data_IF_520569174611
#
_entry.id   IF_520569174611
#
_cell.length_a   1.000
_cell.length_b   1.000
_cell.length_c   1.000
_cell.angle_alpha   90.00
_cell.angle_beta   90.00
_cell.angle_gamma   90.00
#
_symmetry.space_group_name_H-M   'P 1'
#
loop_
_entity.id
_entity.type
_entity.pdbx_description
1 polymer ?
#
# COMPACT_ATOMS: atom_id res chain seq x y z
N UNK A 1 -31.53 -83.79 6.55
CA UNK A 1 -32.26 -83.06 5.25
C UNK A 1 -32.54 -81.91 6.03
N UNK A 2 -32.62 -81.29 4.46
CA UNK A 2 -32.20 -79.61 4.51
C UNK A 2 -33.83 -78.66 4.47
N UNK A 3 -33.39 -77.46 4.66
CA UNK A 3 -32.91 -76.16 3.57
C UNK A 3 -32.77 -75.25 4.68
N UNK A 4 -31.64 -74.91 3.95
CA UNK A 4 -31.04 -73.51 4.17
C UNK A 4 -32.14 -72.39 3.68
N UNK A 5 -32.09 -71.16 3.96
CA UNK A 5 -32.38 -70.09 3.10
C UNK A 5 -31.17 -69.01 3.28
N UNK A 6 -30.39 -68.67 3.17
CA UNK A 6 -29.68 -67.62 3.04
C UNK A 6 -29.93 -66.42 2.85
N UNK A 7 -29.36 -65.24 3.38
CA UNK A 7 -29.27 -63.62 3.10
C UNK A 7 -30.72 -62.88 2.60
N UNK A 8 -30.64 -61.52 2.41
CA UNK A 8 -30.14 -60.74 1.98
C UNK A 8 -30.61 -59.60 3.16
N UNK A 9 -29.58 -58.55 3.98
CA UNK A 9 -29.49 -57.78 4.12
C UNK A 9 -29.20 -56.37 3.54
N UNK A 10 -30.94 -55.94 3.46
CA UNK A 10 -30.89 -54.39 2.63
C UNK A 10 -29.96 -53.61 3.10
N UNK A 11 -29.06 -53.40 3.15
CA UNK A 11 -28.14 -52.20 3.81
C UNK A 11 -28.51 -51.04 2.50
N UNK A 12 -29.21 -50.58 2.76
CA UNK A 12 -29.31 -48.96 2.24
C UNK A 12 -29.23 -47.70 2.91
N UNK A 13 -27.63 -48.14 2.39
CA UNK A 13 -26.57 -46.54 2.74
C UNK A 13 -26.71 -45.26 2.03
N UNK A 14 -28.01 -44.71 1.97
CA UNK A 14 -27.93 -43.65 1.01
C UNK A 14 -26.81 -42.27 1.18
N UNK A 15 -26.46 -42.60 -0.47
CA UNK A 15 -25.89 -41.49 -0.71
C UNK A 15 -26.18 -39.69 -0.52
N UNK A 16 -26.20 -39.45 0.57
CA UNK A 16 -26.35 -38.25 0.84
C UNK A 16 -25.41 -37.29 -0.01
N UNK A 17 -25.55 -37.15 -1.34
CA UNK A 17 -24.97 -35.79 -2.14
C UNK A 17 -24.72 -34.40 -1.17
N UNK A 18 -23.22 -34.57 -0.10
CA UNK A 18 -23.24 -32.91 -0.06
C UNK A 18 -22.68 -32.28 -1.05
N UNK A 19 -23.74 -31.71 -1.61
CA UNK A 19 -23.32 -30.20 -2.07
C UNK A 19 -23.02 -29.69 -1.18
N UNK A 20 -22.17 -28.92 -0.71
CA UNK A 20 -21.44 -28.20 -0.13
C UNK A 20 -21.30 -27.19 -1.30
N UNK A 21 -21.80 -26.14 -1.27
CA UNK A 21 -22.56 -25.00 -1.43
C UNK A 21 -20.73 -23.92 -1.53
N UNK A 22 -20.03 -24.14 -2.55
CA UNK A 22 -18.54 -23.37 -2.55
C UNK A 22 -19.09 -21.92 -2.25
N UNK A 23 -18.95 -21.57 -1.11
CA UNK A 23 -19.32 -20.38 -0.54
C UNK A 23 -18.40 -19.49 -1.21
N UNK A 24 -17.93 -18.87 -2.59
CA UNK A 24 -17.29 -18.45 -2.87
C UNK A 24 -16.86 -16.61 -2.53
N UNK A 25 -16.33 -17.46 -1.63
CA UNK A 25 -16.07 -15.58 -0.67
C UNK A 25 -15.40 -14.44 -1.58
N UNK A 26 -16.62 -14.02 -1.92
CA UNK A 26 -16.43 -12.51 -2.65
C UNK A 26 -15.52 -11.87 -2.29
N UNK A 27 -13.81 -11.71 -2.21
CA UNK A 27 -12.85 -10.91 -2.26
C UNK A 27 -13.72 -9.31 -1.96
N UNK A 28 -14.01 -8.61 -1.26
CA UNK A 28 -15.06 -7.61 -1.17
C UNK A 28 -13.45 -6.55 -1.76
N UNK A 29 -13.46 -6.37 -2.81
CA UNK A 29 -12.51 -4.99 -3.27
C UNK A 29 -13.14 -4.09 -2.80
N UNK A 30 -12.32 -4.14 -1.84
CA UNK A 30 -12.10 -2.79 -0.59
C UNK A 30 -11.82 -1.27 -2.07
N UNK A 31 -12.36 -0.73 -1.95
CA UNK A 31 -11.85 0.20 -2.64
C UNK A 31 -10.62 0.79 -1.71
N UNK A 32 -9.08 0.71 -2.83
CA UNK A 32 -8.36 1.45 -2.40
C UNK A 32 -8.32 2.90 -2.15
N UNK A 33 -7.74 3.04 -0.88
CA UNK A 33 -8.07 4.23 -0.15
C UNK A 33 -6.94 5.54 -1.25
N UNK A 34 -7.60 6.97 -1.78
CA UNK A 34 -6.72 7.90 -2.40
C UNK A 34 -5.68 8.28 -1.79
N UNK A 35 -4.54 8.84 -2.52
CA UNK A 35 -3.29 9.33 -1.72
C UNK A 35 -3.82 10.52 -0.61
N UNK A 36 -5.08 10.79 -1.07
CA UNK A 36 -5.23 12.03 0.63
C UNK A 36 -5.70 11.26 1.92
N UNK A 37 -6.67 9.65 1.28
CA UNK A 37 -7.52 9.65 2.41
C UNK A 37 -6.59 8.72 2.81
N UNK A 38 -5.64 8.10 2.17
CA UNK A 38 -4.47 7.31 2.69
C UNK A 38 -3.08 7.72 3.25
N UNK A 39 -3.75 9.92 3.87
CA UNK A 39 -2.20 10.24 4.46
C UNK A 39 -1.95 10.42 5.69
N UNK A 40 -0.57 9.66 5.98
CA UNK A 40 -0.43 9.20 7.31
C UNK A 40 -1.01 10.01 8.60
N UNK A 41 -0.34 11.42 7.86
CA UNK A 41 -0.94 12.46 9.13
C UNK A 41 -2.58 12.52 9.04
N UNK A 42 -3.33 12.29 8.66
CA UNK A 42 -4.65 12.48 8.20
C UNK A 42 -4.87 11.31 8.94
N UNK A 43 -4.23 10.19 9.25
CA UNK A 43 -4.84 9.21 9.86
C UNK A 43 -4.19 8.86 10.92
N UNK A 44 -3.46 9.21 11.47
CA UNK A 44 -2.57 9.72 12.67
C UNK A 44 -2.33 8.15 13.39
N UNK A 45 -1.28 7.87 12.48
CA UNK A 45 -0.65 6.24 12.53
C UNK A 45 0.45 6.95 13.49
N UNK A 46 0.94 5.95 14.56
CA UNK A 46 2.22 5.96 15.34
C UNK A 46 1.77 7.12 16.50
N UNK A 47 0.52 8.37 16.86
CA UNK A 47 0.22 8.94 17.53
C UNK A 47 -0.30 8.61 18.98
N UNK A 48 0.22 9.53 19.40
CA UNK A 48 -0.16 9.31 21.25
C UNK A 48 1.51 8.52 22.34
N UNK A 49 0.44 8.45 23.13
CA UNK A 49 1.77 7.77 24.48
C UNK A 49 0.87 6.86 25.02
N UNK A 50 1.04 5.74 25.35
CA UNK A 50 1.23 4.88 24.19
C UNK A 50 -0.13 5.17 23.02
N UNK A 51 0.47 4.83 21.51
CA UNK A 51 -0.58 5.34 20.66
C UNK A 51 -1.74 4.10 20.78
N UNK A 52 -2.83 4.52 20.30
CA UNK A 52 -3.95 3.37 20.58
C UNK A 52 -3.58 2.56 19.97
N UNK A 53 -4.30 0.96 20.38
CA UNK A 53 -3.81 -0.20 19.19
C UNK A 53 -4.68 0.26 18.02
N UNK A 54 -5.61 0.43 17.58
CA UNK A 54 -5.72 0.28 16.45
C UNK A 54 -4.49 1.39 15.13
N UNK A 55 -3.93 1.89 15.84
CA UNK A 55 -2.97 3.28 14.99
C UNK A 55 -1.76 2.38 15.55
N UNK A 56 -1.31 1.44 15.60
CA UNK A 56 -0.47 0.69 16.17
C UNK A 56 0.28 0.21 14.30
N UNK A 57 1.54 0.19 13.99
CA UNK A 57 2.04 -0.33 13.34
C UNK A 57 3.44 -1.20 13.62
N UNK A 58 3.66 -2.56 13.63
CA UNK A 58 4.32 -3.08 14.13
C UNK A 58 4.55 -4.48 12.83
N UNK A 59 5.45 -5.18 13.90
CA UNK A 59 5.73 -6.64 13.23
C UNK A 59 4.84 -7.48 12.98
N UNK A 60 4.22 -8.19 11.82
CA UNK A 60 5.67 -8.68 11.17
C UNK A 60 5.22 -7.98 9.70
N UNK A 61 6.25 -8.38 8.71
CA UNK A 61 6.34 -7.42 7.53
C UNK A 61 4.79 -6.92 7.13
N UNK A 62 3.71 -8.22 7.27
CA UNK A 62 2.04 -8.02 6.49
C UNK A 62 1.53 -6.69 6.93
N UNK A 63 1.89 -5.84 8.57
CA UNK A 63 1.53 -5.01 9.11
C UNK A 63 2.17 -4.14 8.53
N UNK A 64 3.23 -3.54 8.74
CA UNK A 64 3.84 -2.41 8.51
C UNK A 64 4.51 -2.59 6.74
N UNK A 65 4.16 -3.13 6.23
CA UNK A 65 3.85 -3.06 4.69
C UNK A 65 3.03 -3.18 4.15
N UNK A 66 2.32 -3.38 4.55
CA UNK A 66 0.21 -3.49 4.25
C UNK A 66 -0.25 -1.66 3.78
N UNK A 67 -1.00 -1.47 2.94
CA UNK A 67 -1.44 -0.57 2.79
C UNK A 67 -2.87 -0.03 3.52
N UNK A 68 -2.59 0.98 4.08
CA UNK A 68 -2.51 2.38 4.32
C UNK A 68 -0.98 2.46 4.74
N UNK A 69 -1.00 1.40 5.83
CA UNK A 69 0.61 1.54 6.84
C UNK A 69 1.85 1.76 6.34
N UNK A 70 1.77 1.37 5.31
CA UNK A 70 3.34 1.65 4.33
C UNK A 70 3.60 2.94 3.80
N UNK A 71 2.68 3.72 4.00
CA UNK A 71 2.62 4.98 3.88
C UNK A 71 3.24 6.19 4.97
N UNK A 72 3.34 5.25 5.91
CA UNK A 72 3.70 6.06 7.14
C UNK A 72 5.24 5.43 7.56
N UNK A 73 5.34 3.56 7.15
CA UNK A 73 6.62 2.84 7.55
C UNK A 73 7.51 3.71 6.95
N UNK A 74 7.42 3.83 5.55
CA UNK A 74 8.88 3.76 4.97
C UNK A 74 9.54 5.28 4.78
N UNK A 75 8.63 6.30 6.01
CA UNK A 75 9.31 7.46 6.57
C UNK A 75 9.60 7.39 7.55
N UNK A 76 9.26 6.01 8.92
CA UNK A 76 9.68 6.39 10.14
C UNK A 76 10.43 5.04 10.00
N UNK A 77 10.89 4.23 8.50
CA UNK A 77 11.16 3.03 9.13
C UNK A 77 12.61 2.38 10.53
N UNK A 78 13.04 3.60 10.30
CA UNK A 78 14.39 3.53 11.62
C UNK A 78 13.40 3.64 12.75
N UNK A 79 12.57 3.56 12.75
CA UNK A 79 11.71 3.80 14.65
C UNK A 79 11.25 2.19 14.52
N UNK A 80 11.28 1.12 13.52
CA UNK A 80 10.76 -0.08 13.54
C UNK A 80 12.09 -1.17 13.55
N UNK A 81 12.78 -1.05 12.87
CA UNK A 81 14.26 -1.21 12.22
C UNK A 81 15.41 -1.27 12.67
N UNK A 82 16.19 -2.06 12.91
CA UNK A 82 17.57 -1.50 13.34
C UNK A 82 18.24 -1.07 11.81
N UNK A 83 18.73 0.09 12.19
CA UNK A 83 19.18 1.39 11.01
C UNK A 83 20.58 1.41 11.79
N UNK A 84 21.36 1.58 10.83
CA UNK A 84 22.91 2.40 10.76
C UNK A 84 22.71 3.94 10.57
N UNK A 85 23.29 4.92 11.32
CA UNK A 85 23.36 6.38 10.58
C UNK A 85 24.66 6.26 9.28
N UNK A 86 24.12 7.04 8.45
CA UNK A 86 25.02 7.40 7.65
C UNK A 86 25.40 9.36 7.79
N UNK A 87 26.36 9.69 7.71
CA UNK A 87 26.76 10.99 7.96
C UNK A 87 26.99 11.50 6.85
N UNK A 88 26.30 12.56 6.20
CA UNK A 88 26.13 13.36 5.17
C UNK A 88 27.59 14.71 5.03
N UNK A 89 28.15 14.75 5.98
CA UNK A 89 29.63 15.44 6.09
C UNK A 89 29.71 16.10 7.24
N UNK A 90 30.78 16.75 7.22
CA UNK A 90 30.80 17.71 8.72
C UNK A 90 30.68 19.27 8.18
N UNK A 91 30.62 19.65 7.43
CA UNK A 91 30.06 21.21 6.58
C UNK A 91 28.43 21.16 6.88
N UNK A 92 27.83 22.63 6.36
CA UNK A 92 26.74 23.05 5.90
C UNK A 92 26.36 21.72 4.66
N UNK A 93 25.01 21.78 4.42
CA UNK A 93 24.56 21.30 2.54
C UNK A 93 24.92 22.32 1.85
N UNK A 94 25.89 21.95 0.57
CA UNK A 94 25.66 23.10 -0.44
C UNK A 94 24.26 23.57 -0.52
N UNK A 95 24.03 25.19 -1.18
CA UNK A 95 22.81 25.39 -1.40
C UNK A 95 22.21 24.95 -3.04
N UNK A 96 21.08 25.21 -3.02
CA UNK A 96 20.53 24.86 -4.40
C UNK A 96 20.17 25.94 -5.03
N UNK A 97 20.13 26.25 -6.46
CA UNK A 97 19.75 27.37 -7.01
C UNK A 97 18.41 27.02 -7.67
N UNK A 98 17.20 27.89 -7.39
CA UNK A 98 16.18 27.93 -7.61
C UNK A 98 15.41 28.13 -9.14
N UNK A 99 14.82 27.78 -9.71
CA UNK A 99 14.01 28.40 -11.26
C UNK A 99 12.53 28.05 -11.34
N UNK A 100 11.81 27.83 -10.12
CA UNK A 100 10.51 27.13 -10.47
C UNK A 100 9.91 27.47 -11.76
N UNK A 101 9.49 25.96 -12.33
CA UNK A 101 8.04 26.18 -13.40
C UNK A 101 6.95 25.74 -13.22
N UNK A 102 5.82 26.75 -12.59
CA UNK A 102 4.92 25.64 -12.25
C UNK A 102 4.28 25.37 -13.49
N UNK A 103 4.81 25.59 -14.46
CA UNK A 103 3.66 24.95 -16.27
C UNK A 103 4.09 22.94 -16.23
N UNK A 104 5.29 23.01 -14.78
CA UNK A 104 5.24 21.54 -15.08
C UNK A 104 4.45 20.84 -14.82
N UNK A 105 3.72 21.43 -13.97
CA UNK A 105 2.41 20.55 -13.30
C UNK A 105 1.09 19.64 -14.36
N UNK A 106 1.08 20.82 -15.82
CA UNK A 106 0.25 21.05 -16.73
C UNK A 106 0.87 19.88 -17.65
N UNK A 107 2.48 19.31 -17.73
CA UNK A 107 2.54 18.18 -18.82
C UNK A 107 1.53 17.32 -18.74
N UNK A 108 1.28 17.16 -20.22
CA UNK A 108 0.77 15.71 -20.17
C UNK A 108 1.14 14.57 -20.84
N UNK A 109 1.00 13.45 -20.33
CA UNK A 109 1.61 12.41 -21.20
C UNK A 109 0.04 11.35 -21.16
N UNK A 110 0.57 9.72 -22.04
CA UNK A 110 0.03 8.66 -21.56
C UNK A 110 0.60 7.61 -20.79
N UNK A 111 -0.06 6.81 -20.04
CA UNK A 111 0.64 5.89 -19.27
C UNK A 111 1.19 4.72 -20.05
N UNK A 112 1.84 3.96 -19.52
CA UNK A 112 2.26 3.04 -20.20
C UNK A 112 1.23 1.99 -20.44
N UNK A 113 1.28 1.27 -21.79
CA UNK A 113 0.05 0.15 -22.02
C UNK A 113 -0.84 0.71 -22.44
N UNK A 114 -0.77 2.42 -22.97
CA UNK A 114 -1.94 2.98 -23.77
C UNK A 114 -2.91 3.22 -22.32
N UNK A 115 -2.74 3.00 -21.38
CA UNK A 115 -3.77 4.06 -20.69
C UNK A 115 -4.45 4.99 -20.60
N UNK A 116 -4.80 5.87 -19.64
CA UNK A 116 -5.86 6.67 -19.74
C UNK A 116 -4.47 8.11 -19.62
N UNK A 117 -4.70 9.41 -20.80
CA UNK A 117 -3.93 10.61 -20.64
C UNK A 117 -4.08 10.93 -19.01
N UNK A 118 -2.98 11.72 -18.57
CA UNK A 118 -3.00 12.53 -17.27
C UNK A 118 -1.83 13.37 -17.50
N UNK A 119 -2.10 14.56 -16.38
CA UNK A 119 -0.92 15.53 -16.75
C UNK A 119 0.09 14.95 -15.19
N UNK A 120 1.18 15.99 -15.25
CA UNK A 120 2.01 15.03 -14.33
C UNK A 120 1.80 15.84 -13.04
N UNK A 121 0.55 16.46 -12.62
CA UNK A 121 0.35 16.94 -11.33
C UNK A 121 -0.52 15.42 -10.69
N UNK A 122 -1.30 15.01 -11.28
CA UNK A 122 -2.26 14.13 -11.53
C UNK A 122 -1.54 12.57 -11.19
N UNK A 123 -0.35 12.31 -11.91
CA UNK A 123 0.72 11.19 -11.98
C UNK A 123 1.15 11.52 -10.16
N UNK A 124 1.04 12.43 -10.15
CA UNK A 124 1.74 12.51 -8.40
C UNK A 124 1.11 11.51 -7.52
N UNK A 125 -0.21 12.05 -7.31
CA UNK A 125 -1.06 11.51 -6.64
C UNK A 125 -1.84 10.48 -6.87
N UNK A 126 -2.06 9.51 -8.16
CA UNK A 126 -2.11 8.30 -8.35
C UNK A 126 -1.09 7.38 -8.38
N UNK A 127 0.20 8.34 -7.69
CA UNK A 127 1.29 7.01 -7.76
C UNK A 127 1.64 7.02 -6.15
N UNK A 128 0.78 8.25 -5.29
CA UNK A 128 1.21 8.31 -4.00
C UNK A 128 2.35 8.76 -3.53
N UNK A 129 3.01 9.86 -4.56
CA UNK A 129 4.07 10.16 -4.21
C UNK A 129 4.20 11.24 -3.25
N UNK A 130 5.19 11.00 -1.86
CA UNK A 130 5.72 12.07 -1.19
C UNK A 130 6.54 12.53 -1.24
N UNK A 131 7.22 12.79 -1.96
CA UNK A 131 8.56 13.47 -2.52
C UNK A 131 9.00 13.30 -4.25
N UNK A 132 8.67 14.88 -4.63
CA UNK A 132 9.43 14.78 -6.19
C UNK A 132 10.21 16.17 -6.29
N UNK A 133 11.45 15.95 -7.05
CA UNK A 133 12.63 16.69 -6.90
C UNK A 133 12.76 17.34 -8.52
N UNK A 134 12.72 17.94 -9.23
CA UNK A 134 13.70 18.13 -10.63
C UNK A 134 14.23 19.54 -10.74
N UNK A 135 15.67 19.04 -11.40
CA UNK A 135 16.73 19.49 -11.17
C UNK A 135 17.35 19.64 -13.16
N UNK A 136 16.98 20.94 -13.46
CA UNK A 136 17.70 20.95 -14.59
C UNK A 136 18.61 22.11 -14.70
N UNK A 137 19.88 21.88 -15.41
CA UNK A 137 21.13 22.63 -15.63
C UNK A 137 21.32 23.20 -14.13
N UNK A 138 21.26 22.00 -13.47
CA UNK A 138 22.03 22.95 -11.93
C UNK A 138 20.85 23.01 -10.84
N UNK A 139 19.94 23.93 -11.72
CA UNK A 139 18.22 24.28 -10.63
C UNK A 139 17.63 23.82 -10.51
N UNK A 140 17.02 23.87 -9.70
CA UNK A 140 15.29 22.96 -8.92
C UNK A 140 14.48 23.87 -9.43
N UNK A 141 13.62 22.98 -10.49
CA UNK A 141 12.46 23.78 -11.54
C UNK A 141 11.35 23.15 -11.03
N UNK A 142 11.28 22.27 -9.94
CA UNK A 142 10.17 21.69 -10.13
C UNK A 142 10.41 20.69 -8.07
N UNK A 143 9.27 20.89 -7.47
CA UNK A 143 9.48 20.67 -6.17
C UNK A 143 7.99 20.74 -5.11
N UNK A 144 8.02 19.32 -4.82
CA UNK A 144 6.92 18.62 -4.49
C UNK A 144 6.77 18.06 -3.06
N UNK A 145 6.44 18.02 -1.99
CA UNK A 145 6.06 17.05 -1.05
C UNK A 145 4.68 16.75 -0.55
N UNK A 146 4.28 15.72 -0.28
CA UNK A 146 3.00 15.41 -0.16
C UNK A 146 2.95 14.29 1.65
N UNK A 147 1.93 13.39 1.88
CA UNK A 147 1.68 12.52 2.34
C UNK A 147 2.63 12.16 3.61
N UNK A 148 3.69 11.68 3.87
CA UNK A 148 4.73 11.94 5.58
C UNK A 148 5.52 12.76 5.46
N UNK A 149 6.23 13.22 3.99
CA UNK A 149 6.66 14.70 3.83
C UNK A 149 6.16 15.91 4.20
#
# INVERSE_FOLDING_TARGET
MPVSVRSALMTFIGMLALFGGFEHAAAQSATTLSAENSDPRKLGWMTGFPPPPEKLIMQPESDFFSFPKLRWTVCHIRELMPTKQVNGGIGPPGPLDYAINDGIDAVTFTTMGGGKPMTWKESLSANYTDGMLIIHKGRVVYEKYFGCL
#
